data_IF_600076487194
#
_entry.id   IF_600076487194
#
_cell.length_a   1.000
_cell.length_b   1.000
_cell.length_c   1.000
_cell.angle_alpha   90.00
_cell.angle_beta   90.00
_cell.angle_gamma   90.00
#
_symmetry.space_group_name_H-M   'P 1'
#
loop_
_entity.id
_entity.type
_entity.pdbx_description
1 polymer ?
#
# COMPACT_ATOMS: atom_id res chain seq x y z
N UNK A 1 8.41 31.25 -97.24
CA UNK A 1 9.03 30.09 -96.71
C UNK A 1 8.93 29.95 -95.26
N UNK A 2 8.38 29.25 -94.30
CA UNK A 2 7.18 27.92 -94.26
C UNK A 2 7.28 27.30 -92.74
N UNK A 3 5.45 27.88 -92.18
CA UNK A 3 5.00 26.17 -91.42
C UNK A 3 5.57 26.42 -89.83
N UNK A 4 4.93 26.55 -88.91
CA UNK A 4 3.89 25.58 -88.28
C UNK A 4 3.51 25.67 -86.72
N UNK A 5 2.13 25.82 -86.59
CA UNK A 5 1.68 25.63 -85.65
C UNK A 5 1.88 25.26 -84.21
N UNK A 6 0.80 25.36 -83.25
CA UNK A 6 0.37 25.06 -81.60
C UNK A 6 1.49 25.17 -80.68
N UNK A 7 0.99 26.07 -79.95
CA UNK A 7 -0.23 25.31 -78.83
C UNK A 7 0.32 24.81 -77.29
N UNK A 8 0.00 25.28 -76.17
CA UNK A 8 -0.55 24.61 -75.11
C UNK A 8 0.58 24.45 -73.81
N UNK A 9 0.36 24.79 -72.63
CA UNK A 9 -0.08 24.46 -71.50
C UNK A 9 1.08 24.10 -70.23
N UNK A 10 0.74 24.11 -69.68
CA UNK A 10 0.85 23.51 -67.87
C UNK A 10 2.26 24.31 -67.35
N UNK A 11 2.31 24.74 -66.36
CA UNK A 11 1.88 24.44 -65.01
C UNK A 11 2.88 23.48 -64.01
N UNK A 12 3.12 23.94 -63.18
CA UNK A 12 3.43 22.64 -61.57
C UNK A 12 4.62 22.37 -61.66
N UNK A 13 5.81 22.82 -61.17
CA UNK A 13 6.71 22.04 -60.37
C UNK A 13 7.14 22.90 -59.16
N UNK A 14 6.73 22.71 -58.21
CA UNK A 14 6.78 22.93 -56.89
C UNK A 14 6.24 22.43 -55.49
N UNK A 15 6.87 21.79 -54.70
CA UNK A 15 6.71 21.35 -53.21
C UNK A 15 6.15 20.03 -53.17
N UNK A 16 6.61 18.92 -53.15
CA UNK A 16 6.09 17.57 -52.61
C UNK A 16 7.22 17.43 -51.34
N UNK A 17 6.97 18.66 -50.27
CA UNK A 17 7.44 17.71 -48.83
C UNK A 17 7.01 19.10 -48.03
N UNK A 18 6.05 18.74 -47.60
CA UNK A 18 5.28 19.49 -46.39
C UNK A 18 4.34 19.43 -45.48
N UNK A 19 3.27 18.35 -46.19
CA UNK A 19 1.74 18.02 -45.44
C UNK A 19 1.28 16.89 -45.17
N UNK A 20 2.43 16.02 -44.13
CA UNK A 20 1.72 14.96 -43.73
C UNK A 20 1.73 14.85 -42.25
N UNK A 21 2.48 15.74 -41.57
CA UNK A 21 2.21 15.61 -40.04
C UNK A 21 1.22 16.93 -39.92
N UNK A 22 0.22 16.84 -40.29
CA UNK A 22 -0.99 17.49 -39.54
C UNK A 22 -2.34 16.32 -39.81
N UNK A 23 -2.06 15.15 -38.75
CA UNK A 23 -3.20 14.23 -38.34
C UNK A 23 -3.16 14.26 -36.53
N UNK A 24 -4.27 14.67 -36.34
CA UNK A 24 -4.93 15.51 -34.79
C UNK A 24 -3.99 14.37 -34.17
N UNK A 25 -3.38 14.84 -32.72
CA UNK A 25 -3.93 14.75 -31.97
C UNK A 25 -5.14 14.48 -30.78
N UNK A 26 -5.73 13.29 -31.65
CA UNK A 26 -7.03 13.51 -30.67
C UNK A 26 -6.96 13.11 -29.29
N UNK A 27 -6.73 14.46 -28.37
CA UNK A 27 -6.89 13.76 -26.99
C UNK A 27 -7.58 12.56 -26.85
N UNK A 28 -6.54 11.32 -26.54
CA UNK A 28 -7.43 10.20 -25.85
C UNK A 28 -7.71 10.91 -24.24
N UNK A 29 -8.95 10.80 -24.26
CA UNK A 29 -9.52 10.91 -22.75
C UNK A 29 -9.10 9.87 -22.03
N UNK A 30 -8.56 10.47 -20.79
CA UNK A 30 -7.81 9.22 -19.71
C UNK A 30 -8.79 8.29 -20.06
N UNK A 31 -8.22 6.51 -19.58
CA UNK A 31 -9.17 5.89 -19.85
C UNK A 31 -10.54 6.31 -18.31
N UNK A 32 -11.72 5.15 -18.68
CA UNK A 32 -12.61 5.68 -17.48
C UNK A 32 -11.81 5.39 -16.46
N UNK A 33 -12.00 6.22 -15.25
CA UNK A 33 -11.58 5.62 -14.06
C UNK A 33 -11.87 4.39 -13.72
N UNK A 34 -11.33 3.35 -13.55
CA UNK A 34 -11.73 2.07 -12.64
C UNK A 34 -12.99 2.43 -11.95
N UNK A 35 -13.93 1.65 -11.81
CA UNK A 35 -14.95 2.06 -10.85
C UNK A 35 -14.55 2.24 -9.52
N UNK A 36 -14.80 3.25 -9.00
CA UNK A 36 -14.64 3.20 -7.39
C UNK A 36 -15.38 2.06 -6.66
N UNK A 37 -14.44 1.52 -6.07
CA UNK A 37 -15.07 -0.05 -5.59
C UNK A 37 -15.75 0.71 -4.39
N UNK A 38 -16.83 1.06 -4.08
CA UNK A 38 -17.69 1.45 -2.95
C UNK A 38 -17.16 0.04 -1.89
N UNK A 39 -16.54 0.24 -0.98
CA UNK A 39 -15.86 -0.94 -0.06
C UNK A 39 -17.41 -0.55 1.07
N UNK A 40 -18.35 -2.06 0.71
CA UNK A 40 -19.65 -1.80 2.22
C UNK A 40 -18.66 -2.30 3.08
N UNK A 41 -18.66 -1.92 4.34
CA UNK A 41 -18.01 -2.26 5.69
C UNK A 41 -19.25 -2.93 6.56
N UNK A 42 -18.38 -3.71 7.48
CA UNK A 42 -19.40 -5.10 7.72
C UNK A 42 -19.58 -6.16 7.08
N UNK A 43 -19.81 -6.90 7.90
CA UNK A 43 -20.07 -8.78 7.59
C UNK A 43 -18.76 -9.60 7.38
N UNK A 44 -18.46 -9.36 8.64
CA UNK A 44 -17.16 -9.89 9.17
C UNK A 44 -17.83 -11.45 9.20
N UNK A 45 -16.94 -12.63 8.81
CA UNK A 45 -17.05 -14.08 9.08
C UNK A 45 -16.79 -14.48 10.19
N UNK A 46 -17.04 -15.46 10.64
CA UNK A 46 -16.57 -15.53 12.46
C UNK A 46 -14.95 -16.80 11.83
N UNK A 47 -14.42 -17.13 10.24
CA UNK A 47 -13.25 -16.78 10.63
C UNK A 47 -12.04 -16.07 10.50
N UNK A 48 -12.63 -14.51 10.38
CA UNK A 48 -11.91 -13.31 10.25
C UNK A 48 -12.13 -13.05 11.81
N UNK A 49 -12.59 -13.47 12.54
CA UNK A 49 -12.58 -12.94 13.95
C UNK A 49 -11.26 -13.51 15.34
N UNK A 50 -10.92 -12.33 15.23
CA UNK A 50 -9.67 -12.75 16.11
C UNK A 50 -9.86 -13.68 17.35
N UNK A 51 -10.80 -12.96 18.23
CA UNK A 51 -11.36 -13.06 19.46
C UNK A 51 -12.46 -14.23 18.91
N UNK A 52 -12.06 -15.59 19.27
CA UNK A 52 -12.77 -16.88 19.12
C UNK A 52 -13.26 -17.50 20.18
N UNK A 53 -12.79 -17.21 21.46
CA UNK A 53 -13.22 -17.65 22.53
C UNK A 53 -13.99 -17.08 23.64
N UNK A 54 -15.03 -15.45 23.19
CA UNK A 54 -15.37 -14.24 23.84
C UNK A 54 -16.94 -14.70 24.61
N UNK A 55 -17.26 -15.66 24.73
CA UNK A 55 -18.11 -16.07 25.31
C UNK A 55 -18.22 -17.43 26.04
N UNK A 56 -16.72 -17.56 26.06
CA UNK A 56 -16.48 -19.02 27.00
C UNK A 56 -17.31 -19.98 26.64
N UNK A 57 -17.85 -20.48 25.32
CA UNK A 57 -18.11 -21.16 25.07
C UNK A 57 -16.98 -23.01 25.01
N UNK A 58 -15.57 -22.58 24.54
CA UNK A 58 -14.59 -23.49 24.84
C UNK A 58 -13.87 -23.22 26.13
N UNK A 59 -13.00 -24.28 26.44
CA UNK A 59 -12.04 -24.62 27.52
C UNK A 59 -10.58 -22.87 27.79
N UNK A 60 -11.17 -22.09 28.60
CA UNK A 60 -10.62 -20.54 28.86
C UNK A 60 -8.66 -20.95 28.98
N UNK A 61 -8.76 -22.24 29.46
CA UNK A 61 -6.80 -22.61 30.05
C UNK A 61 -6.16 -23.08 28.62
N UNK A 62 -5.02 -22.99 28.99
CA UNK A 62 -3.80 -23.44 28.26
C UNK A 62 -4.04 -24.36 27.09
N UNK A 63 -4.75 -25.35 27.28
CA UNK A 63 -5.17 -26.69 26.21
C UNK A 63 -5.76 -25.87 25.78
N UNK A 64 -7.00 -25.63 26.02
CA UNK A 64 -8.20 -24.93 24.80
C UNK A 64 -7.40 -23.59 23.77
N UNK A 65 -6.74 -22.70 24.26
CA UNK A 65 -5.73 -22.15 23.89
C UNK A 65 -5.10 -22.33 23.17
N UNK A 66 -4.23 -23.09 23.12
CA UNK A 66 -3.51 -23.80 22.01
C UNK A 66 -3.72 -24.60 20.99
N UNK A 67 -5.29 -25.16 21.36
CA UNK A 67 -6.31 -25.76 20.46
C UNK A 67 -6.57 -24.29 19.16
N UNK A 68 -6.98 -23.33 19.57
CA UNK A 68 -7.16 -22.28 18.80
C UNK A 68 -6.49 -21.35 18.69
N UNK A 69 -4.97 -21.94 18.19
CA UNK A 69 -3.84 -21.26 17.57
C UNK A 69 -3.27 -19.87 18.67
N UNK A 70 -3.50 -20.28 19.74
CA UNK A 70 -2.97 -18.85 20.66
C UNK A 70 -1.54 -19.71 21.29
N UNK A 71 -0.36 -18.72 21.25
CA UNK A 71 0.98 -19.60 21.45
C UNK A 71 1.25 -20.17 19.94
N UNK A 72 0.74 -20.06 18.64
CA UNK A 72 1.11 -20.43 17.48
C UNK A 72 2.69 -19.90 17.21
N UNK A 73 4.15 -20.04 17.15
CA UNK A 73 4.82 -19.61 16.22
C UNK A 73 5.26 -18.24 17.20
N UNK A 74 4.77 -18.34 18.60
CA UNK A 74 5.60 -17.48 19.11
C UNK A 74 6.68 -17.04 19.38
N UNK A 75 7.31 -17.99 19.06
CA UNK A 75 8.72 -18.21 19.74
C UNK A 75 9.98 -17.70 18.25
N UNK A 76 9.21 -18.19 17.03
CA UNK A 76 9.70 -17.74 15.88
C UNK A 76 9.37 -15.88 15.55
N UNK A 77 8.20 -15.46 15.92
CA UNK A 77 7.96 -14.06 15.90
C UNK A 77 9.04 -13.31 16.81
N UNK A 78 9.46 -13.57 18.24
CA UNK A 78 10.43 -13.27 18.98
C UNK A 78 11.60 -13.01 18.32
N UNK A 79 12.43 -14.11 17.45
CA UNK A 79 13.47 -14.29 16.97
C UNK A 79 13.40 -13.27 15.91
N UNK A 80 12.51 -12.87 15.54
CA UNK A 80 12.30 -11.87 14.42
C UNK A 80 12.79 -10.48 14.96
N UNK A 81 12.95 -10.14 16.28
CA UNK A 81 13.01 -9.32 17.03
C UNK A 81 12.05 -7.79 17.53
N UNK A 82 12.50 -7.06 18.35
CA UNK A 82 11.22 -6.15 18.44
C UNK A 82 11.49 -4.79 17.72
N UNK A 83 12.27 -4.39 16.42
CA UNK A 83 11.92 -3.56 15.32
C UNK A 83 10.86 -3.68 14.27
N UNK A 84 11.30 -5.03 14.10
CA UNK A 84 10.57 -6.01 12.77
C UNK A 84 8.99 -5.76 13.31
N UNK A 85 8.35 -6.31 14.62
CA UNK A 85 7.09 -6.32 15.34
C UNK A 85 6.74 -4.80 14.87
N UNK A 86 7.58 -4.06 15.46
CA UNK A 86 7.24 -2.33 15.53
C UNK A 86 6.53 -1.90 14.18
N UNK A 87 7.55 -2.85 13.07
CA UNK A 87 7.10 -2.06 11.78
C UNK A 87 5.69 -2.50 11.24
N UNK A 88 5.49 -3.92 11.44
CA UNK A 88 4.58 -5.01 10.93
C UNK A 88 3.15 -4.38 12.06
N UNK A 89 3.24 -3.83 13.00
CA UNK A 89 2.35 -3.22 13.70
C UNK A 89 1.65 -1.84 13.18
N UNK A 90 3.01 -1.37 12.54
CA UNK A 90 2.55 0.19 11.58
C UNK A 90 1.83 -0.32 10.46
N UNK A 91 2.35 -1.47 9.85
CA UNK A 91 1.93 -1.73 8.44
C UNK A 91 0.33 -2.18 8.73
N UNK A 92 0.48 -2.88 9.34
CA UNK A 92 -1.84 -2.92 10.10
C UNK A 92 -2.12 -2.00 10.17
N UNK A 93 -2.17 -0.83 10.65
CA UNK A 93 -2.82 0.32 10.76
C UNK A 93 -3.26 0.37 12.13
N UNK A 94 -3.17 -0.74 13.11
CA UNK A 94 -3.69 -0.53 14.25
C UNK A 94 -3.92 0.34 15.22
N UNK A 95 -5.01 0.79 15.28
CA UNK A 95 -5.35 2.27 16.06
C UNK A 95 -5.54 1.29 18.10
N UNK A 96 -5.37 2.23 19.11
CA UNK A 96 -5.76 2.05 20.26
C UNK A 96 -7.03 2.18 20.46
N UNK A 97 -7.49 0.86 21.21
CA UNK A 97 -8.62 0.84 21.34
C UNK A 97 -9.65 1.29 22.81
N UNK A 98 -8.73 2.02 23.27
CA UNK A 98 -9.01 2.96 24.65
C UNK A 98 -9.65 4.32 23.98
N UNK A 99 -10.56 4.73 23.55
CA UNK A 99 -11.33 6.15 23.06
C UNK A 99 -10.28 6.65 22.64
N UNK A 100 -8.83 7.13 22.67
CA UNK A 100 -8.17 8.28 21.96
C UNK A 100 -7.25 7.63 20.47
N UNK A 101 -7.56 6.63 20.21
CA UNK A 101 -7.56 5.98 18.40
C UNK A 101 -5.86 6.47 18.20
N UNK A 102 -5.03 6.40 18.94
CA UNK A 102 -3.66 6.95 19.10
C UNK A 102 -3.31 5.15 17.99
N UNK A 103 -2.10 5.56 17.19
CA UNK A 103 -1.32 4.44 16.30
C UNK A 103 -0.97 3.69 17.27
N UNK A 104 -0.77 2.45 17.83
CA UNK A 104 -0.50 1.18 18.33
C UNK A 104 0.83 1.12 17.77
N UNK A 105 1.57 1.10 16.72
CA UNK A 105 2.91 0.70 16.15
C UNK A 105 3.54 1.78 16.17
N UNK A 106 2.85 3.30 16.34
CA UNK A 106 3.79 4.54 16.60
C UNK A 106 3.94 4.57 18.14
N UNK A 107 2.84 4.21 18.70
CA UNK A 107 3.84 4.34 20.42
C UNK A 107 4.32 3.46 21.13
N UNK A 108 4.56 2.03 19.84
CA UNK A 108 5.98 1.20 20.55
C UNK A 108 7.06 2.16 20.41
N UNK A 109 7.11 2.39 19.10
CA UNK A 109 8.51 2.89 18.85
C UNK A 109 8.99 4.16 19.89
N UNK A 110 8.67 4.65 20.77
CA UNK A 110 8.91 5.74 21.42
C UNK A 110 9.47 5.03 22.16
N UNK A 111 9.80 3.65 22.82
CA UNK A 111 10.64 2.93 23.63
C UNK A 111 12.15 3.19 23.42
N UNK A 112 12.37 3.43 24.28
CA UNK A 112 14.02 3.89 23.72
C UNK A 112 14.73 2.70 24.11
N UNK A 113 15.97 2.21 22.77
CA UNK A 113 16.15 1.12 22.15
C UNK A 113 17.75 0.45 23.33
N UNK A 114 17.99 1.41 23.97
CA UNK A 114 18.71 1.47 24.91
C UNK A 114 18.48 1.84 26.32
N UNK A 115 18.17 0.45 27.35
CA UNK A 115 18.09 1.05 28.61
C UNK A 115 19.53 1.20 29.79
N UNK A 116 19.84 2.43 29.97
CA UNK A 116 20.79 2.71 30.86
C UNK A 116 22.11 3.81 30.34
N UNK A 117 21.56 4.96 29.85
CA UNK A 117 22.60 5.68 29.58
C UNK A 117 22.65 6.81 31.00
N UNK A 118 22.32 6.30 32.00
CA UNK A 118 22.60 6.81 33.04
C UNK A 118 23.96 6.15 34.09
N UNK A 119 25.25 6.32 33.68
CA UNK A 119 26.47 5.93 33.93
C UNK A 119 26.46 6.77 35.35
N UNK A 120 26.11 6.47 36.52
CA UNK A 120 26.20 6.91 37.64
C UNK A 120 27.00 6.50 37.89
N UNK A 121 28.62 6.93 38.14
CA UNK A 121 29.61 5.94 38.77
C UNK A 121 29.47 5.63 40.08
N UNK A 122 29.20 4.52 40.14
CA UNK A 122 29.18 4.17 41.46
C UNK A 122 30.64 4.40 42.66
N UNK A 123 30.75 6.08 43.11
CA UNK A 123 31.23 6.22 44.33
C UNK A 123 30.43 5.74 45.44
N UNK A 124 30.91 5.11 46.11
CA UNK A 124 30.63 4.31 47.61
C UNK A 124 31.53 5.30 48.11
N UNK A 125 30.93 6.25 49.34
CA UNK A 125 31.69 6.82 50.82
C UNK A 125 31.45 5.30 51.60
#
# INVERSE_FOLDING_TARGET
>A
MLRSSGSKLKTAFGRLAGDILRRGAASAAPPPAAPAMTKVYGGLKDQDRIFTNLYGEYDWRIDGAMKRGDWHMTKEIMWQGPDWIVEEMKKSGLRGRGGAGFPSGLKWSFMPKKSGATGVPLSWS
#
